data_IF_516881362883
#
_entry.id   IF_516881362883
#
_cell.length_a   1.000
_cell.length_b   1.000
_cell.length_c   1.000
_cell.angle_alpha   90.00
_cell.angle_beta   90.00
_cell.angle_gamma   90.00
#
_symmetry.space_group_name_H-M   'P 1'
#
loop_
_entity.id
_entity.type
_entity.pdbx_description
1 polymer ?
#
# COMPACT_ATOMS: atom_id res chain seq x y z
N UNK A 1 18.79 16.98 21.93
CA UNK A 1 17.60 17.22 21.19
C UNK A 1 17.20 16.37 19.90
N UNK A 2 17.19 14.82 19.85
CA UNK A 2 16.95 14.51 18.85
C UNK A 2 15.65 13.91 18.77
N UNK A 3 14.71 13.39 20.02
CA UNK A 3 13.97 12.55 19.72
C UNK A 3 12.43 13.16 19.15
N UNK A 4 12.66 14.87 18.88
CA UNK A 4 11.15 15.29 17.99
C UNK A 4 11.18 14.86 16.56
N UNK A 5 12.22 14.74 15.45
CA UNK A 5 12.32 14.33 14.67
C UNK A 5 12.04 12.89 14.86
N UNK A 6 12.67 11.73 15.49
CA UNK A 6 12.55 10.34 15.32
C UNK A 6 10.54 10.16 15.12
N UNK A 7 10.08 10.37 16.40
CA UNK A 7 8.54 10.40 16.54
C UNK A 7 7.66 11.05 15.13
N UNK A 8 8.18 12.23 14.14
CA UNK A 8 7.52 12.73 13.29
C UNK A 8 7.93 11.61 12.43
N UNK A 9 9.00 11.39 12.22
CA UNK A 9 9.51 10.14 11.13
C UNK A 9 8.33 8.55 11.40
N UNK A 10 8.31 8.47 12.55
CA UNK A 10 8.02 7.59 12.86
C UNK A 10 6.12 7.39 12.94
N UNK A 11 5.69 8.36 12.60
CA UNK A 11 4.20 9.29 12.45
C UNK A 11 4.07 8.80 11.38
N UNK A 12 5.09 9.12 10.52
CA UNK A 12 4.93 9.29 8.93
C UNK A 12 4.86 7.71 8.24
N UNK A 13 5.92 6.97 8.83
CA UNK A 13 5.95 5.67 8.45
C UNK A 13 4.65 4.40 8.83
N UNK A 14 3.83 4.99 10.04
CA UNK A 14 3.01 4.54 10.51
C UNK A 14 1.32 4.90 9.86
N UNK A 15 1.66 6.28 9.27
CA UNK A 15 0.15 6.71 8.57
C UNK A 15 0.60 6.18 6.95
N UNK A 16 1.71 6.35 6.46
CA UNK A 16 2.35 5.46 5.13
C UNK A 16 2.00 3.86 5.05
N UNK A 17 1.97 2.97 6.05
CA UNK A 17 1.48 1.67 6.36
C UNK A 17 0.16 1.60 6.28
N UNK A 18 -0.50 2.97 7.55
CA UNK A 18 -1.90 2.54 7.53
C UNK A 18 -2.32 2.60 6.28
N UNK A 19 -2.12 3.94 5.59
CA UNK A 19 -2.81 4.10 4.25
C UNK A 19 -2.79 3.05 3.24
N UNK A 20 -1.24 2.07 3.47
CA UNK A 20 -1.40 0.92 2.41
C UNK A 20 -2.09 -0.09 2.88
N UNK A 21 -2.20 -0.65 3.81
CA UNK A 21 -3.27 -1.40 4.51
C UNK A 21 -4.59 -1.19 4.15
N UNK A 22 -5.47 0.27 4.31
CA UNK A 22 -7.15 0.69 4.20
C UNK A 22 -7.18 0.41 2.72
N UNK A 23 -6.04 0.49 1.78
CA UNK A 23 -6.16 0.35 0.48
C UNK A 23 -6.07 -0.65 0.09
N UNK A 24 -5.50 -1.86 0.47
CA UNK A 24 -5.27 -3.56 0.22
C UNK A 24 -6.74 -3.80 0.72
N UNK A 25 -7.50 -3.52 1.98
CA UNK A 25 -8.56 -3.96 2.62
C UNK A 25 -10.05 -3.44 1.52
N UNK A 26 -9.85 -2.26 0.98
CA UNK A 26 -10.57 -1.85 0.03
C UNK A 26 -10.59 -2.57 -1.40
N UNK A 27 -9.36 -3.07 -1.89
CA UNK A 27 -9.40 -3.68 -3.38
C UNK A 27 -9.76 -5.15 -2.97
N UNK A 28 -9.50 -5.69 -1.54
CA UNK A 28 -9.97 -7.26 -1.38
C UNK A 28 -11.48 -6.95 -1.12
N UNK A 29 -12.07 -6.15 -0.47
CA UNK A 29 -13.12 -5.72 -0.60
C UNK A 29 -14.23 -5.78 -1.62
N UNK A 30 -13.88 -5.18 -2.57
CA UNK A 30 -14.06 -4.76 -4.15
C UNK A 30 -14.17 -5.83 -4.82
N UNK A 31 -12.93 -6.69 -4.80
CA UNK A 31 -13.11 -8.43 -5.15
C UNK A 31 -13.66 -9.02 -4.81
N UNK A 32 -14.32 -8.96 -3.50
CA UNK A 32 -14.92 -10.37 -3.04
C UNK A 32 -16.52 -9.49 -3.63
N UNK A 33 -17.08 -8.35 -3.50
CA UNK A 33 -18.38 -8.39 -4.07
C UNK A 33 -18.61 -8.09 -4.98
N UNK A 34 -17.41 -7.85 -6.17
CA UNK A 34 -17.49 -8.50 -7.81
C UNK A 34 -17.81 -8.90 -8.11
N UNK A 35 -17.53 -10.47 -7.14
CA UNK A 35 -17.91 -12.14 -7.67
C UNK A 35 -17.01 -12.35 -8.27
N UNK A 36 -15.77 -11.60 -8.84
CA UNK A 36 -14.75 -12.43 -9.96
C UNK A 36 -14.57 -13.86 -10.11
N UNK A 37 -15.20 -14.97 -10.53
CA UNK A 37 -14.52 -16.10 -10.83
C UNK A 37 -13.15 -16.51 -11.63
N UNK A 38 -12.75 -15.81 -10.82
CA UNK A 38 -10.99 -15.70 -11.74
C UNK A 38 -10.42 -17.10 -10.79
N UNK A 39 -9.92 -17.99 -11.72
CA UNK A 39 -8.92 -19.45 -11.53
C UNK A 39 -8.19 -19.45 -10.72
N UNK A 40 -7.87 -18.43 -10.20
CA UNK A 40 -6.50 -18.18 -9.75
C UNK A 40 -6.66 -18.29 -8.16
N UNK A 41 -5.88 -19.28 -7.18
CA UNK A 41 -5.71 -19.14 -6.52
C UNK A 41 -6.01 -17.72 -5.42
N UNK A 42 -7.06 -17.84 -4.61
CA UNK A 42 -6.88 -16.77 -3.54
C UNK A 42 -5.59 -15.80 -2.84
N UNK A 43 -4.93 -16.82 -2.81
CA UNK A 43 -3.20 -16.06 -2.09
C UNK A 43 -2.50 -14.95 -3.15
N UNK A 44 -3.09 -15.87 -4.32
CA UNK A 44 -2.08 -14.85 -5.62
C UNK A 44 -2.99 -13.90 -5.02
N UNK A 45 -4.58 -13.35 -5.95
CA UNK A 45 -5.03 -12.85 -5.87
C UNK A 45 -5.02 -11.47 -5.08
N UNK A 46 -4.76 -11.97 -2.96
CA UNK A 46 -4.42 -11.37 -2.12
C UNK A 46 -2.99 -10.73 -1.95
N UNK A 47 -2.06 -11.57 -2.71
CA UNK A 47 -0.79 -11.01 -3.13
C UNK A 47 -0.93 -9.66 -4.16
N UNK A 48 -1.70 -9.71 -4.86
CA UNK A 48 -1.96 -8.72 -6.13
C UNK A 48 -2.42 -7.44 -6.08
N UNK A 49 -3.63 -7.44 -5.12
CA UNK A 49 -4.02 -6.49 -4.10
C UNK A 49 -3.22 -5.81 -3.23
N UNK A 50 -2.24 -6.99 -2.30
CA UNK A 50 -1.14 -5.61 -1.65
C UNK A 50 0.00 -4.86 -2.72
N UNK A 51 0.31 -5.77 -3.74
CA UNK A 51 1.12 -4.85 -4.03
C UNK A 51 0.42 -3.87 -4.85
N UNK A 52 -0.36 -3.66 -5.16
CA UNK A 52 -1.23 -2.47 -6.13
C UNK A 52 -1.51 -1.56 -4.88
N UNK A 53 -1.74 -1.66 -3.52
CA UNK A 53 -2.30 -0.79 -2.38
C UNK A 53 -0.72 -0.48 -2.06
N UNK A 54 0.29 -1.54 -2.33
CA UNK A 54 1.88 -0.42 -1.64
C UNK A 54 1.60 0.33 -3.03
N UNK A 55 1.81 -0.08 -4.22
CA UNK A 55 2.34 0.81 -5.29
C UNK A 55 1.54 2.23 -4.82
N UNK A 56 0.47 2.44 -4.41
CA UNK A 56 -0.68 3.80 -4.42
C UNK A 56 -0.42 4.36 -3.06
N UNK A 57 -0.39 3.64 -2.16
CA UNK A 57 -0.36 3.91 -0.86
C UNK A 57 1.59 4.29 -0.39
N UNK A 58 2.25 3.81 -1.21
CA UNK A 58 3.74 4.29 -0.77
C UNK A 58 3.60 5.07 -2.13
N UNK A 59 3.37 6.23 -2.09
CA UNK A 59 3.46 7.23 -3.77
C UNK A 59 5.30 6.71 -3.65
N UNK A 60 5.81 6.21 -4.53
CA UNK A 60 7.21 5.84 -4.72
C UNK A 60 7.17 7.52 -5.31
N UNK A 61 8.16 7.82 -4.31
CA UNK A 61 9.09 9.33 -4.67
C UNK A 61 10.35 7.88 -5.18
N UNK A 62 10.07 8.12 -6.95
CA UNK A 62 11.23 7.55 -7.74
C UNK A 62 12.36 8.16 -7.14
N UNK A 63 13.31 7.46 -6.57
CA UNK A 63 14.81 7.37 -6.40
C UNK A 63 15.42 7.56 -7.83
N UNK A 64 15.40 8.66 -8.16
CA UNK A 64 15.18 9.00 -9.75
C UNK A 64 14.95 10.07 -10.16
N UNK A 65 15.11 10.95 -9.74
CA UNK A 65 14.76 12.12 -10.65
C UNK A 65 15.90 12.19 -11.84
N UNK A 66 15.28 11.68 -12.96
CA UNK A 66 15.94 12.13 -14.18
C UNK A 66 15.28 13.75 -14.06
N UNK A 67 16.72 14.44 -13.68
CA UNK A 67 16.14 15.63 -13.94
C UNK A 67 16.48 16.07 -15.37
N UNK A 68 15.48 17.18 -16.11
CA UNK A 68 15.32 17.57 -17.10
C UNK A 68 15.90 18.84 -16.97
#
# INVERSE_FOLDING_TARGET
MKLCTDTQELTRRFNEDESVWREYERLRQLRRRCGFRVSMPTHILDRLDWLKAERVGRVIRCVGKTLS
#
